data_IF_758006117206
#
_entry.id   IF_758006117206
#
_cell.length_a   1.000
_cell.length_b   1.000
_cell.length_c   1.000
_cell.angle_alpha   90.00
_cell.angle_beta   90.00
_cell.angle_gamma   90.00
#
_symmetry.space_group_name_H-M   'P 1'
#
loop_
_entity.id
_entity.type
_entity.pdbx_description
1 polymer ?
#
# COMPACT_ATOMS: atom_id res chain seq x y z
N UNK A 1 -3.49 10.21 31.18
CA UNK A 1 -3.67 8.91 30.32
C UNK A 1 -4.45 8.74 29.69
N UNK A 2 -5.15 9.43 28.90
CA UNK A 2 -6.38 8.86 27.99
C UNK A 2 -6.23 7.51 27.95
N UNK A 3 -7.05 6.43 28.09
CA UNK A 3 -7.18 5.14 27.77
C UNK A 3 -6.80 5.04 25.92
N UNK A 4 -6.37 3.70 25.44
CA UNK A 4 -6.26 3.73 24.22
C UNK A 4 -7.78 3.81 23.44
N UNK A 5 -8.06 5.28 22.39
CA UNK A 5 -8.95 5.23 21.85
C UNK A 5 -9.72 4.40 21.20
N UNK A 6 -9.17 3.53 20.63
CA UNK A 6 -8.95 1.96 19.91
C UNK A 6 -8.28 0.72 20.32
N UNK A 7 -9.07 -0.26 20.33
CA UNK A 7 -8.74 -1.43 20.86
C UNK A 7 -7.76 -1.70 19.20
N UNK A 8 -6.96 -3.21 19.75
CA UNK A 8 -5.75 -3.20 18.86
C UNK A 8 -6.25 -4.21 17.91
N UNK A 9 -7.33 -4.92 18.21
CA UNK A 9 -7.90 -4.89 16.70
C UNK A 9 -8.49 -4.00 15.96
N UNK A 10 -8.78 -3.11 16.45
CA UNK A 10 -9.99 -1.81 15.74
C UNK A 10 -8.73 -1.16 14.55
N UNK A 11 -7.55 -1.43 15.39
CA UNK A 11 -6.09 -0.65 15.13
C UNK A 11 -5.39 -1.39 13.59
N UNK A 12 -5.51 -2.38 13.79
CA UNK A 12 -5.21 -3.73 12.88
C UNK A 12 -5.91 -3.65 11.19
N UNK A 13 -7.49 -3.62 12.11
CA UNK A 13 -8.06 -3.51 10.68
C UNK A 13 -8.51 -1.77 10.22
N UNK A 14 -7.74 -1.01 10.75
CA UNK A 14 -7.67 0.21 9.84
C UNK A 14 -6.48 0.19 9.23
N UNK A 15 -5.44 -0.13 9.91
CA UNK A 15 -4.14 -0.44 9.28
C UNK A 15 -4.40 -0.97 8.03
N UNK A 16 -5.08 -2.02 7.58
CA UNK A 16 -4.88 -3.14 6.64
C UNK A 16 -5.71 -2.70 5.83
N UNK A 17 -6.66 -1.70 6.11
CA UNK A 17 -7.45 -0.94 5.17
C UNK A 17 -6.78 -0.05 4.10
N UNK A 18 -5.80 0.79 4.95
CA UNK A 18 -5.55 1.73 4.60
C UNK A 18 -3.86 1.01 3.65
N UNK A 19 -3.57 0.03 4.27
CA UNK A 19 -2.56 -0.46 3.23
C UNK A 19 -2.88 -1.24 1.90
N UNK A 20 -4.18 -1.77 2.03
CA UNK A 20 -4.87 -2.00 0.56
C UNK A 20 -5.17 -0.87 -0.53
N UNK A 21 -5.72 0.43 0.55
CA UNK A 21 -5.91 1.36 -0.35
C UNK A 21 -4.63 1.70 -0.97
N UNK A 22 -4.14 1.93 -0.01
CA UNK A 22 -2.76 2.46 -1.14
C UNK A 22 -2.03 1.40 -2.37
N UNK A 23 -2.06 0.28 -2.23
CA UNK A 23 -1.86 -0.95 -2.97
C UNK A 23 -2.94 -0.35 -4.63
N UNK A 24 -4.01 -0.39 -3.86
CA UNK A 24 -5.42 -0.16 -4.90
C UNK A 24 -4.74 1.53 -5.80
N UNK A 25 -4.68 2.53 -5.17
CA UNK A 25 -4.26 3.90 -5.92
C UNK A 25 -3.51 3.37 -6.84
N UNK A 26 -2.28 2.90 -6.01
CA UNK A 26 -1.47 3.20 -7.47
C UNK A 26 -1.43 2.10 -8.54
N UNK A 27 -2.26 0.89 -8.13
CA UNK A 27 -3.21 -0.13 -9.46
C UNK A 27 -3.72 0.50 -10.58
N UNK A 28 -4.54 1.48 -9.65
CA UNK A 28 -5.26 2.29 -10.83
C UNK A 28 -4.39 3.36 -11.17
N UNK A 29 -3.39 3.94 -10.82
CA UNK A 29 -2.96 4.73 -11.45
C UNK A 29 -1.77 4.57 -12.85
N UNK A 30 -1.48 3.08 -12.45
CA UNK A 30 -0.42 2.41 -13.86
C UNK A 30 -1.98 1.89 -14.81
N UNK A 31 -2.71 1.65 -14.08
CA UNK A 31 -3.88 1.19 -15.09
C UNK A 31 -4.67 2.36 -15.66
N UNK A 32 -4.40 3.62 -15.20
CA UNK A 32 -4.86 4.66 -15.87
C UNK A 32 -4.21 5.48 -16.90
N UNK A 33 -2.61 5.46 -16.89
CA UNK A 33 -1.72 5.77 -17.84
C UNK A 33 -2.00 4.96 -19.13
N UNK A 34 -1.74 3.38 -18.86
CA UNK A 34 -1.92 2.26 -19.99
C UNK A 34 -3.63 2.64 -20.95
N UNK A 35 -4.41 3.43 -20.23
CA UNK A 35 -5.55 3.39 -20.59
C UNK A 35 -5.19 4.51 -21.62
N UNK A 36 -4.62 6.18 -20.87
CA UNK A 36 -4.80 7.43 -21.66
C UNK A 36 -3.75 7.32 -22.85
N UNK A 37 -2.96 6.11 -22.98
CA UNK A 37 -2.29 5.92 -23.70
C UNK A 37 -2.45 5.20 -25.43
N UNK A 38 -3.73 4.72 -25.19
CA UNK A 38 -4.10 3.58 -25.97
C UNK A 38 -4.30 2.48 -26.12
N UNK A 39 -3.72 1.64 -25.03
CA UNK A 39 -2.65 0.36 -24.65
C UNK A 39 -4.13 -0.43 -24.72
N UNK A 40 -3.80 -1.39 -25.85
CA UNK A 40 -5.06 -2.23 -26.01
C UNK A 40 -5.32 -3.32 -24.71
N UNK A 41 -5.93 -3.79 -24.46
CA UNK A 41 -6.96 -4.59 -23.10
C UNK A 41 -5.90 -5.77 -22.70
N UNK A 42 -5.07 -5.78 -23.45
CA UNK A 42 -3.75 -6.90 -22.32
C UNK A 42 -2.86 -6.00 -22.25
N UNK A 43 -2.35 -4.73 -22.49
CA UNK A 43 -1.83 -4.18 -22.20
C UNK A 43 -1.90 -3.61 -20.90
N UNK A 44 -3.28 -2.84 -20.62
CA UNK A 44 -3.99 -2.62 -19.49
C UNK A 44 -4.09 -3.66 -18.27
N UNK A 45 -4.30 -4.78 -18.62
CA UNK A 45 -4.31 -5.86 -17.59
C UNK A 45 -3.08 -6.16 -17.12
N UNK A 46 -1.97 -6.27 -18.04
CA UNK A 46 -0.48 -5.80 -17.36
C UNK A 46 -0.09 -5.26 -16.62
N UNK A 47 -0.47 -3.57 -17.32
CA UNK A 47 0.11 -2.59 -16.44
C UNK A 47 -0.41 -1.99 -15.23
N UNK A 48 -2.05 -2.97 -15.06
CA UNK A 48 -3.02 -2.75 -13.64
C UNK A 48 -1.79 -4.17 -12.86
N UNK A 49 -1.85 -5.16 -13.54
CA UNK A 49 -1.31 -6.41 -12.58
C UNK A 49 0.30 -5.71 -12.45
N UNK A 50 1.46 -5.11 -13.02
CA UNK A 50 2.19 -4.60 -12.27
C UNK A 50 2.28 -3.86 -11.48
N UNK A 51 1.30 -2.71 -11.68
CA UNK A 51 1.29 -1.68 -10.32
C UNK A 51 0.94 -2.19 -9.74
N UNK A 52 -0.18 -2.71 -9.45
CA UNK A 52 -0.90 -3.76 -8.41
C UNK A 52 0.99 -4.49 -7.35
N UNK A 53 1.38 -5.10 -8.19
CA UNK A 53 2.77 -5.55 -7.68
C UNK A 53 3.85 -4.78 -7.08
N UNK A 54 3.98 -3.89 -7.75
CA UNK A 54 4.64 -2.08 -7.64
C UNK A 54 4.03 -2.00 -6.34
N UNK A 55 3.35 -1.59 -6.17
CA UNK A 55 2.84 -1.46 -4.69
C UNK A 55 2.59 -2.00 -3.88
N UNK A 56 2.49 -3.31 -3.79
CA UNK A 56 2.68 -4.19 -2.51
C UNK A 56 3.99 -4.08 -2.21
N UNK A 57 5.21 -3.96 -3.44
CA UNK A 57 6.77 -4.10 -2.96
C UNK A 57 6.90 -2.57 -2.31
N UNK A 58 6.58 -2.09 -2.99
CA UNK A 58 6.56 -0.40 -2.16
C UNK A 58 6.09 -0.76 -0.49
N UNK A 59 4.83 -1.50 -0.43
CA UNK A 59 3.99 -1.39 1.08
C UNK A 59 4.73 -2.10 2.18
N UNK A 60 5.42 -3.24 1.22
CA UNK A 60 6.66 -4.11 2.16
C UNK A 60 7.77 -3.67 2.66
N UNK A 61 8.56 -2.62 1.59
CA UNK A 61 9.75 -1.66 1.84
C UNK A 61 9.48 -0.72 2.84
N UNK A 62 8.23 -0.03 2.55
CA UNK A 62 7.90 1.15 4.01
C UNK A 62 7.38 0.34 5.23
N UNK A 63 6.93 -0.39 5.39
CA UNK A 63 6.51 -1.69 6.92
C UNK A 63 7.65 -1.99 7.33
N UNK A 64 8.76 -2.83 6.43
CA UNK A 64 9.91 -2.83 6.97
C UNK A 64 10.71 -1.92 7.25
N UNK A 65 10.75 -0.86 6.38
CA UNK A 65 11.47 0.93 7.11
C UNK A 65 10.88 1.68 7.99
N UNK A 66 9.92 1.44 8.39
CA UNK A 66 9.23 2.04 9.70
C UNK A 66 9.47 1.16 10.91
N UNK A 67 10.10 -0.74 10.40
CA UNK A 67 10.03 -1.45 11.56
C UNK A 67 11.27 -0.92 12.46
N UNK A 68 12.21 -0.19 11.49
CA UNK A 68 13.87 0.12 11.65
C UNK A 68 13.57 1.47 12.79
N UNK A 69 13.02 2.24 13.04
CA UNK A 69 12.64 3.58 13.93
C UNK A 69 11.77 3.19 14.73
N UNK A 70 11.06 2.15 14.35
CA UNK A 70 10.26 1.92 16.29
C UNK A 70 10.91 0.92 17.04
N UNK A 71 12.41 0.38 16.64
CA UNK A 71 13.13 0.40 17.57
C UNK A 71 13.92 1.04 18.95
N UNK A 72 13.16 0.54 19.89
CA UNK A 72 13.91 1.62 21.29
C UNK A 72 15.32 2.04 21.30
N UNK A 73 15.33 3.24 20.75
CA UNK A 73 16.64 3.57 21.13
C UNK A 73 16.90 3.91 22.77
N UNK A 74 16.91 2.86 23.50
CA UNK A 74 17.46 2.63 24.81
C UNK A 74 19.10 2.93 24.63
N UNK A 75 19.47 4.07 25.00
CA UNK A 75 20.90 4.59 25.28
C UNK A 75 20.54 5.17 26.84
#
# INVERSE_FOLDING_TARGET
>A
MVGPSMNDAERATASNQLKAGFVVTVALSGTFVAFFVGGSLLQIAVATVGAAILGAVLLVYLTRLGSEFNTPRNR
#
